data_IF_413404202756
#
_entry.id   IF_413404202756
#
_cell.length_a   1.000
_cell.length_b   1.000
_cell.length_c   1.000
_cell.angle_alpha   90.00
_cell.angle_beta   90.00
_cell.angle_gamma   90.00
#
_symmetry.space_group_name_H-M   'P 1'
#
loop_
_entity.id
_entity.type
_entity.pdbx_description
1 polymer ?
#
# COMPACT_ATOMS: atom_id res chain seq x y z
N UNK A 1 7.47 -25.96 6.23
CA UNK A 1 6.69 -27.44 6.49
C UNK A 1 6.48 -26.60 5.19
N UNK A 2 5.11 -25.67 4.92
CA UNK A 2 4.95 -25.41 3.50
C UNK A 2 5.80 -26.00 1.82
N UNK A 3 6.96 -25.04 2.38
CA UNK A 3 7.66 -25.31 0.98
C UNK A 3 8.44 -27.20 1.09
N UNK A 4 8.46 -27.99 1.83
CA UNK A 4 8.26 -29.18 2.23
C UNK A 4 7.28 -29.65 1.16
N UNK A 5 5.97 -29.18 1.34
CA UNK A 5 5.01 -29.47 0.91
C UNK A 5 5.17 -28.94 -0.98
N UNK A 6 5.85 -28.24 -1.28
CA UNK A 6 6.02 -27.56 -2.73
C UNK A 6 5.28 -26.42 -2.92
N UNK A 7 4.41 -25.88 -1.94
CA UNK A 7 4.43 -24.59 -1.96
C UNK A 7 5.28 -23.39 -1.31
N UNK A 8 4.73 -22.27 -2.50
CA UNK A 8 5.66 -21.14 -2.12
C UNK A 8 4.66 -20.10 -1.24
N UNK A 9 5.36 -20.35 0.07
CA UNK A 9 4.43 -19.33 1.08
C UNK A 9 5.50 -17.74 1.48
N UNK A 10 4.72 -17.00 1.18
CA UNK A 10 5.02 -15.84 1.56
C UNK A 10 3.98 -14.46 2.31
N UNK A 11 4.36 -13.45 2.64
CA UNK A 11 3.54 -12.78 3.66
C UNK A 11 3.74 -11.03 3.13
N UNK A 12 3.14 -10.24 3.38
CA UNK A 12 3.28 -8.79 3.27
C UNK A 12 2.31 -7.99 4.38
N UNK A 13 2.70 -6.62 4.90
CA UNK A 13 2.44 -5.80 5.25
C UNK A 13 2.22 -4.69 4.64
N UNK A 14 1.22 -3.83 4.66
CA UNK A 14 0.50 -2.24 4.22
C UNK A 14 0.09 -1.98 5.37
N UNK A 15 -0.33 -0.83 4.87
CA UNK A 15 -0.53 0.46 6.34
C UNK A 15 -2.03 -0.06 6.66
N UNK A 16 -2.85 -0.80 6.12
CA UNK A 16 -4.06 -1.27 6.40
C UNK A 16 -4.03 -3.20 6.40
N UNK A 17 -3.69 -3.77 5.63
CA UNK A 17 -3.73 -5.26 6.11
C UNK A 17 -2.23 -6.10 6.49
N UNK A 18 -2.58 -6.84 6.46
CA UNK A 18 -1.49 -8.05 6.82
C UNK A 18 -1.94 -9.25 6.02
N UNK A 19 -0.89 -9.25 5.23
CA UNK A 19 -1.68 -10.88 4.21
C UNK A 19 -0.37 -12.06 4.45
N UNK A 20 -0.92 -13.46 4.90
CA UNK A 20 -0.12 -14.96 4.66
C UNK A 20 -0.76 -15.13 3.88
N UNK A 21 -0.03 -16.24 2.50
CA UNK A 21 -0.04 -16.97 1.71
C UNK A 21 0.59 -17.65 1.20
N UNK A 22 0.13 -18.26 0.70
CA UNK A 22 0.77 -19.40 -0.22
C UNK A 22 0.23 -19.84 -1.85
N UNK A 23 0.80 -20.10 -2.79
CA UNK A 23 0.62 -20.99 -3.42
C UNK A 23 1.40 -22.12 -3.92
N UNK A 24 0.44 -23.25 -4.63
CA UNK A 24 0.48 -24.79 -4.45
C UNK A 24 0.24 -25.17 -6.04
N UNK A 25 0.24 -26.60 -6.17
CA UNK A 25 0.25 -27.08 -7.12
C UNK A 25 -1.06 -28.63 -6.75
N UNK A 26 -0.01 -28.82 -5.49
CA UNK A 26 -0.20 -30.36 -5.15
C UNK A 26 -0.53 -29.62 -3.11
N UNK A 27 -1.15 -30.93 -2.41
CA UNK A 27 -0.79 -30.61 -0.65
C UNK A 27 -2.15 -29.67 -0.24
N UNK A 28 -2.99 -29.13 -0.90
CA UNK A 28 -3.64 -28.10 -0.57
C UNK A 28 -4.21 -28.11 0.74
N UNK A 29 -4.74 -29.20 1.47
CA UNK A 29 -5.65 -29.09 2.70
C UNK A 29 -4.38 -29.04 3.31
N UNK A 30 -3.12 -29.94 3.61
CA UNK A 30 -2.31 -29.83 4.25
C UNK A 30 -1.46 -28.36 4.23
N UNK A 31 -1.35 -27.92 3.46
CA UNK A 31 -1.12 -26.45 3.30
C UNK A 31 -1.52 -25.56 4.11
N UNK A 32 -3.13 -25.67 3.60
CA UNK A 32 -4.02 -24.53 4.20
C UNK A 32 -4.00 -24.43 5.70
N UNK A 33 -4.05 -26.27 6.28
CA UNK A 33 -4.25 -25.97 7.83
C UNK A 33 -2.83 -25.74 8.41
N UNK A 34 -1.97 -26.12 7.72
CA UNK A 34 -0.62 -25.03 8.15
C UNK A 34 -0.10 -23.78 8.26
N UNK A 35 -1.03 -23.02 7.30
CA UNK A 35 -1.12 -21.73 7.35
C UNK A 35 -2.10 -21.37 7.94
N UNK A 36 -2.86 -21.98 8.87
CA UNK A 36 -4.21 -21.43 9.12
C UNK A 36 -3.65 -21.67 11.11
N UNK A 37 -2.83 -22.41 10.89
CA UNK A 37 -2.44 -22.67 12.34
C UNK A 37 -1.08 -21.75 12.76
N UNK A 38 -0.40 -21.47 11.74
CA UNK A 38 0.25 -20.93 11.88
C UNK A 38 -0.40 -18.87 12.59
N UNK A 39 -1.22 -18.66 11.80
CA UNK A 39 -1.50 -17.69 12.22
C UNK A 39 -2.45 -17.56 13.10
N UNK A 40 -2.81 -18.34 13.54
CA UNK A 40 -4.18 -18.35 14.64
C UNK A 40 -3.44 -18.89 16.01
N UNK A 41 -2.02 -19.41 16.10
CA UNK A 41 -1.52 -20.00 17.18
C UNK A 41 0.23 -19.60 17.66
N UNK A 42 -0.36 -17.64 18.45
CA UNK A 42 0.97 -17.40 18.27
C UNK A 42 2.46 -18.12 19.25
N UNK A 43 3.83 -18.22 18.81
CA UNK A 43 4.58 -18.50 19.74
C UNK A 43 5.69 -17.72 18.91
N UNK A 44 5.97 -16.54 20.94
CA UNK A 44 7.10 -16.01 20.80
C UNK A 44 7.84 -16.43 21.80
N UNK A 45 9.26 -15.96 21.74
CA UNK A 45 10.14 -16.58 22.82
C UNK A 45 11.05 -14.66 22.72
N UNK A 46 11.28 -13.94 24.24
CA UNK A 46 12.43 -12.91 23.92
C UNK A 46 13.35 -13.37 23.19
N UNK A 47 14.09 -14.47 22.83
CA UNK A 47 15.16 -14.74 22.32
C UNK A 47 14.93 -14.59 21.00
N UNK A 48 13.65 -15.43 20.95
CA UNK A 48 12.79 -15.28 19.10
C UNK A 48 13.31 -13.61 19.08
N UNK A 49 12.47 -13.25 19.35
CA UNK A 49 12.29 -11.13 19.34
C UNK A 49 13.26 -10.84 19.27
N UNK A 50 14.47 -10.94 20.08
CA UNK A 50 15.86 -9.93 19.96
C UNK A 50 16.30 -10.54 18.72
N UNK A 51 16.25 -11.54 18.48
CA UNK A 51 17.00 -12.40 16.63
C UNK A 51 16.22 -11.34 15.75
N UNK A 52 15.18 -11.48 15.60
CA UNK A 52 14.49 -10.85 15.12
C UNK A 52 14.33 -9.52 14.67
N UNK A 53 14.80 -8.59 15.80
CA UNK A 53 15.07 -7.47 16.03
C UNK A 53 16.00 -6.83 15.52
N UNK A 54 17.29 -7.74 15.55
CA UNK A 54 18.28 -7.69 14.85
C UNK A 54 18.41 -7.71 13.50
N UNK A 55 17.86 -8.66 12.82
CA UNK A 55 17.31 -8.62 11.35
C UNK A 55 16.47 -7.86 10.53
N UNK A 56 15.34 -7.50 11.45
CA UNK A 56 14.61 -6.43 10.74
C UNK A 56 15.30 -4.71 11.00
N UNK A 57 16.05 -4.69 11.82
CA UNK A 57 17.25 -3.37 11.82
C UNK A 57 17.94 -3.15 10.66
N UNK A 58 18.47 -3.92 10.16
CA UNK A 58 19.30 -4.27 8.88
C UNK A 58 18.18 -4.24 7.52
N UNK A 59 17.29 -4.81 7.95
CA UNK A 59 15.84 -4.36 6.90
C UNK A 59 15.56 -3.30 6.49
N UNK A 60 15.52 -2.36 7.77
CA UNK A 60 15.38 -1.04 7.81
C UNK A 60 16.12 -0.24 7.06
N UNK A 61 17.57 -0.80 7.50
CA UNK A 61 18.53 0.47 7.02
C UNK A 61 18.84 -0.02 5.25
N UNK A 62 18.81 -1.28 4.79
CA UNK A 62 18.45 -1.28 3.62
C UNK A 62 17.38 -0.77 2.72
N UNK A 63 15.96 -0.61 3.60
CA UNK A 63 15.04 0.19 3.38
C UNK A 63 15.20 2.21 3.47
N UNK A 64 15.85 2.42 4.30
CA UNK A 64 16.57 3.97 4.86
C UNK A 64 17.56 3.84 2.94
N UNK A 65 17.90 3.26 2.87
CA UNK A 65 19.39 3.92 2.00
C UNK A 65 18.93 3.73 0.79
N UNK A 66 17.05 2.97 0.15
CA UNK A 66 16.52 3.09 -1.06
C UNK A 66 15.83 4.26 -1.40
N UNK A 67 16.55 5.24 -2.26
CA UNK A 67 16.11 6.59 -2.65
C UNK A 67 14.64 6.57 -2.82
N UNK A 68 14.01 6.02 -3.62
CA UNK A 68 12.52 5.40 -3.98
C UNK A 68 11.54 5.38 -3.14
N UNK A 69 12.09 4.55 -2.03
CA UNK A 69 11.17 4.52 -0.63
C UNK A 69 11.82 5.68 0.27
N UNK A 70 12.10 6.28 0.38
CA UNK A 70 12.90 7.66 1.20
C UNK A 70 11.86 9.12 0.52
N UNK A 71 11.74 8.49 -0.65
CA UNK A 71 11.20 9.98 -1.37
C UNK A 71 9.61 9.42 -1.30
N UNK A 72 9.29 8.76 -1.20
CA UNK A 72 7.79 7.80 -0.97
C UNK A 72 7.47 8.21 0.99
N UNK A 73 7.91 7.79 1.40
CA UNK A 73 7.70 8.28 3.10
C UNK A 73 7.64 9.57 3.08
N UNK A 74 9.09 10.85 2.39
CA UNK A 74 8.51 11.35 3.03
C UNK A 74 7.21 12.64 1.92
N UNK A 75 6.99 11.81 1.21
CA UNK A 75 6.06 12.30 0.62
C UNK A 75 4.91 12.11 1.26
N UNK A 76 4.55 10.87 1.90
CA UNK A 76 3.62 10.67 2.67
C UNK A 76 3.39 11.61 4.32
N UNK A 77 4.54 11.52 4.87
CA UNK A 77 5.02 12.23 6.09
C UNK A 77 4.81 14.35 5.57
N UNK A 78 4.64 14.83 4.24
CA UNK A 78 4.76 16.02 3.85
C UNK A 78 3.08 16.33 3.61
N UNK A 79 2.38 15.39 3.23
CA UNK A 79 0.57 15.13 3.11
C UNK A 79 0.17 15.28 4.20
N UNK A 80 0.65 14.24 5.15
CA UNK A 80 -0.47 13.83 6.20
C UNK A 80 0.30 14.63 7.85
N UNK A 81 -0.50 14.96 8.61
CA UNK A 81 -0.18 15.47 9.72
C UNK A 81 0.01 14.63 11.08
N UNK A 82 -1.33 13.89 10.72
CA UNK A 82 -1.75 13.36 12.21
C UNK A 82 -2.00 11.53 11.81
N UNK A 83 -2.32 11.18 10.68
CA UNK A 83 -2.84 10.03 9.85
C UNK A 83 -1.46 9.45 10.17
N UNK A 84 -1.64 7.91 10.56
CA UNK A 84 -0.69 6.90 10.66
C UNK A 84 0.25 6.33 8.73
N UNK A 85 -0.45 6.52 8.88
CA UNK A 85 0.44 6.57 6.89
C UNK A 85 1.51 7.36 6.97
N UNK A 86 1.67 8.32 7.66
CA UNK A 86 3.10 9.88 7.48
C UNK A 86 3.78 8.55 7.89
N UNK A 87 4.01 7.26 8.10
CA UNK A 87 5.33 6.62 9.01
C UNK A 87 5.77 5.56 8.46
N UNK A 88 6.25 4.83 8.16
CA UNK A 88 7.01 4.19 7.33
C UNK A 88 6.28 2.70 8.08
N UNK A 89 6.08 1.38 7.40
CA UNK A 89 5.21 0.75 7.88
C UNK A 89 6.88 -0.65 8.28
N UNK A 90 7.82 -0.15 8.11
CA UNK A 90 8.79 -1.03 8.44
C UNK A 90 9.13 -0.41 10.03
N UNK A 91 8.71 0.68 10.69
CA UNK A 91 9.32 1.57 11.59
C UNK A 91 10.42 1.75 11.23
N UNK A 92 11.02 1.94 12.77
CA UNK A 92 12.50 2.59 12.80
C UNK A 92 13.35 1.67 13.72
N UNK A 93 14.61 1.25 13.70
CA UNK A 93 15.26 1.07 15.03
C UNK A 93 15.38 0.88 16.43
N UNK A 94 14.95 2.64 16.51
CA UNK A 94 14.31 2.72 17.62
C UNK A 94 12.80 2.07 17.98
N UNK A 95 11.87 2.19 17.29
CA UNK A 95 10.36 1.61 17.36
C UNK A 95 10.48 0.49 17.56
N UNK A 96 10.87 -0.21 16.43
CA UNK A 96 11.29 -1.87 16.73
C UNK A 96 12.22 -1.84 18.56
N UNK A 97 12.83 -1.07 18.77
CA UNK A 97 13.69 -1.64 20.28
C UNK A 97 12.70 -1.55 21.31
N UNK A 98 11.67 -1.21 21.38
CA UNK A 98 10.82 -1.47 22.47
C UNK A 98 9.68 -2.51 22.00
N UNK A 99 9.65 -3.61 21.30
CA UNK A 99 9.18 -4.75 20.76
C UNK A 99 9.59 -5.47 21.54
N UNK A 100 8.79 -6.20 22.39
CA UNK A 100 8.95 -7.20 23.78
C UNK A 100 8.13 -8.54 22.96
N UNK A 101 8.34 -9.24 23.46
CA UNK A 101 6.63 -11.50 23.26
C UNK A 101 5.78 -10.60 23.94
N UNK A 102 5.45 -10.04 24.97
CA UNK A 102 4.25 -9.72 25.99
C UNK A 102 4.00 -8.53 24.12
N UNK A 103 4.34 -7.68 24.17
CA UNK A 103 3.92 -7.00 23.30
C UNK A 103 3.41 -7.72 21.80
N UNK A 104 3.75 -8.71 21.42
CA UNK A 104 3.70 -9.44 20.44
C UNK A 104 2.48 -10.02 20.29
N UNK A 105 2.34 -10.79 22.20
CA UNK A 105 0.93 -11.20 22.12
C UNK A 105 0.22 -10.55 22.53
N UNK A 106 -0.25 -9.32 23.06
CA UNK A 106 -1.04 -8.15 23.03
C UNK A 106 -1.80 -7.98 21.73
N UNK A 107 -0.66 -7.77 20.30
CA UNK A 107 -0.84 -7.03 19.16
C UNK A 107 -1.50 -8.82 18.33
N UNK A 108 -0.91 -9.57 18.61
CA UNK A 108 -2.02 -11.07 18.17
C UNK A 108 -2.79 -10.91 18.57
N UNK A 109 -3.36 -11.30 20.01
CA UNK A 109 -5.03 -11.35 20.64
C UNK A 109 -5.76 -9.84 19.74
N UNK A 110 -5.66 -9.08 19.73
CA UNK A 110 -6.00 -7.55 19.43
C UNK A 110 -6.84 -7.83 17.78
N UNK A 111 -5.72 -8.26 16.78
CA UNK A 111 -5.99 -8.48 15.39
C UNK A 111 -6.55 -9.52 14.63
N UNK A 112 -5.82 -10.75 15.52
CA UNK A 112 -5.33 -11.81 14.83
C UNK A 112 -6.71 -12.66 15.17
N UNK A 113 -7.72 -12.05 15.64
CA UNK A 113 -9.26 -12.69 15.93
C UNK A 113 -9.69 -13.14 14.71
N UNK A 114 -10.29 -14.29 14.66
CA UNK A 114 -11.00 -14.43 13.15
C UNK A 114 -12.31 -13.59 13.03
N UNK A 115 -13.36 -13.00 13.90
CA UNK A 115 -13.62 -11.41 13.47
C UNK A 115 -12.85 -10.16 12.56
N UNK A 116 -11.91 -9.95 12.77
CA UNK A 116 -10.49 -9.47 11.84
C UNK A 116 -10.33 -10.05 10.56
N UNK A 117 -10.49 -11.66 10.59
CA UNK A 117 -9.25 -11.97 9.41
C UNK A 117 -10.60 -12.19 7.83
N UNK A 118 -9.86 -12.27 6.96
CA UNK A 118 -10.42 -13.08 5.92
C UNK A 118 -9.68 -13.76 5.27
N UNK A 119 -10.25 -14.89 5.02
CA UNK A 119 -9.71 -16.15 4.15
C UNK A 119 -10.32 -16.32 2.63
N UNK A 120 -9.28 -15.86 1.82
CA UNK A 120 -9.39 -16.01 0.30
C UNK A 120 -8.80 -17.37 -0.03
N UNK A 121 -9.25 -17.85 -0.94
CA UNK A 121 -9.12 -19.29 -1.90
C UNK A 121 -9.51 -18.65 -2.99
N UNK A 122 -8.56 -18.98 -4.12
CA UNK A 122 -8.85 -19.22 -5.85
C UNK A 122 -8.03 -20.30 -6.03
N UNK A 123 -8.71 -20.99 -7.12
CA UNK A 123 -8.32 -22.10 -7.89
C UNK A 123 -9.27 -23.06 -7.42
N UNK A 124 -8.44 -24.58 -8.47
CA UNK A 124 -9.50 -25.42 -8.63
C UNK A 124 -9.81 -26.44 -7.32
N UNK A 125 -10.79 -25.94 -6.48
CA UNK A 125 -11.00 -26.03 -4.95
C UNK A 125 -12.72 -25.86 -4.77
N UNK A 126 -12.83 -26.95 -3.92
CA UNK A 126 -14.50 -27.47 -3.27
C UNK A 126 -14.52 -26.16 -2.06
N UNK A 127 -15.22 -25.26 -2.22
CA UNK A 127 -15.79 -24.52 -1.13
C UNK A 127 -15.46 -24.63 0.06
N UNK A 128 -16.77 -26.10 0.17
CA UNK A 128 -17.17 -26.52 1.34
C UNK A 128 -15.70 -27.04 1.97
N UNK A 129 -14.99 -27.69 1.51
CA UNK A 129 -13.80 -28.61 2.26
C UNK A 129 -13.24 -27.06 2.48
N UNK A 130 -12.66 -26.24 1.53
CA UNK A 130 -12.25 -25.15 2.46
C UNK A 130 -12.62 -24.43 3.99
N UNK A 131 -14.26 -24.63 3.62
CA UNK A 131 -14.76 -23.86 5.12
C UNK A 131 -14.80 -25.00 6.15
N UNK A 132 -15.14 -26.15 6.24
CA UNK A 132 -14.86 -27.36 6.68
C UNK A 132 -13.42 -27.24 7.39
N UNK A 133 -12.52 -27.13 6.67
CA UNK A 133 -10.91 -27.25 7.39
C UNK A 133 -10.53 -25.80 8.17
N UNK A 134 -11.29 -24.53 7.88
CA UNK A 134 -11.20 -23.63 8.75
C UNK A 134 -11.62 -24.22 9.79
N UNK A 135 -12.89 -24.41 9.99
CA UNK A 135 -14.12 -24.18 11.16
C UNK A 135 -12.89 -25.31 12.03
N UNK A 136 -12.44 -26.53 11.54
CA UNK A 136 -11.20 -27.36 12.49
C UNK A 136 -10.19 -26.96 12.77
N UNK A 137 -9.64 -25.51 12.54
CA UNK A 137 -8.39 -24.90 13.10
C UNK A 137 -8.79 -23.58 13.32
N UNK A 138 -9.15 -22.82 12.86
CA UNK A 138 -9.95 -21.49 13.32
C UNK A 138 -10.32 -21.78 15.43
N UNK A 139 -10.23 -20.82 16.01
CA UNK A 139 -11.33 -20.54 17.16
C UNK A 139 -12.37 -20.51 16.75
N UNK A 140 -13.25 -21.25 17.59
CA UNK A 140 -15.18 -21.57 17.04
C UNK A 140 -15.53 -19.51 18.06
N UNK A 141 -15.39 -19.10 19.15
CA UNK A 141 -15.38 -18.23 19.38
C UNK A 141 -14.56 -17.05 19.06
N UNK A 142 -15.26 -15.86 18.46
CA UNK A 142 -14.78 -14.60 17.84
C UNK A 142 -14.83 -13.30 18.77
N UNK A 143 -13.94 -12.91 19.24
CA UNK A 143 -13.86 -12.11 19.88
C UNK A 143 -13.76 -10.47 19.45
N UNK A 144 -14.01 -9.28 20.25
CA UNK A 144 -14.43 -7.98 20.08
C UNK A 144 -12.83 -8.10 18.51
N UNK A 145 -13.88 -7.10 17.66
CA UNK A 145 -13.01 -6.14 16.68
C UNK A 145 -12.33 -5.05 17.23
N UNK A 146 -10.43 -5.43 17.31
CA UNK A 146 -10.16 -3.63 17.76
C UNK A 146 -10.67 -3.08 17.07
N UNK A 147 -10.89 -1.51 17.88
CA UNK A 147 -11.18 -0.59 17.57
C UNK A 147 -9.80 0.46 17.03
N UNK A 148 -9.90 0.91 15.67
CA UNK A 148 -8.61 1.47 14.96
C UNK A 148 -8.62 2.79 15.11
N UNK A 149 -7.72 3.71 15.92
CA UNK A 149 -7.44 4.58 16.26
C UNK A 149 -6.62 5.61 14.92
N UNK A 150 -6.98 6.10 14.23
CA UNK A 150 -6.23 6.80 13.12
C UNK A 150 -5.77 8.14 13.62
N UNK A 151 -5.75 8.30 14.28
CA UNK A 151 -6.00 10.17 14.82
C UNK A 151 -7.02 11.18 14.98
N UNK A 152 -6.63 12.41 15.00
CA UNK A 152 -7.31 13.45 14.60
C UNK A 152 -8.01 13.52 13.55
N UNK A 153 -8.87 14.52 13.15
CA UNK A 153 -9.51 14.61 11.58
C UNK A 153 -7.97 15.22 11.13
N UNK A 154 -7.58 14.80 9.52
CA UNK A 154 -6.61 15.33 8.84
C UNK A 154 -7.23 16.59 7.94
N UNK A 155 -6.09 17.92 8.49
CA UNK A 155 -6.63 18.62 7.49
C UNK A 155 -6.33 18.59 6.08
N UNK A 156 -7.17 19.04 5.18
CA UNK A 156 -7.43 19.34 3.84
C UNK A 156 -6.53 19.71 2.86
N UNK A 157 -5.49 20.42 3.38
CA UNK A 157 -4.16 20.71 2.71
C UNK A 157 -2.98 19.77 2.97
N UNK A 158 -2.08 19.66 2.26
CA UNK A 158 -0.39 19.13 3.02
C UNK A 158 -0.43 19.70 4.23
N UNK A 159 0.17 18.79 4.99
CA UNK A 159 1.55 19.53 5.86
C UNK A 159 2.66 20.36 6.15
N UNK A 160 2.90 20.16 4.89
CA UNK A 160 4.11 20.77 4.12
C UNK A 160 4.13 20.50 2.38
N UNK A 161 4.66 21.99 1.98
CA UNK A 161 4.36 22.45 0.55
C UNK A 161 5.79 21.32 -0.32
N UNK A 162 6.98 21.50 0.33
CA UNK A 162 8.18 20.67 -0.63
C UNK A 162 8.84 19.95 1.02
N UNK A 163 9.65 18.34 0.73
CA UNK A 163 10.56 17.63 1.52
C UNK A 163 11.55 17.66 0.66
N UNK A 164 12.91 18.41 0.74
CA UNK A 164 14.21 17.51 -0.22
C UNK A 164 15.22 17.04 1.12
N UNK A 165 15.70 16.20 0.58
CA UNK A 165 16.44 14.76 1.09
C UNK A 165 17.68 14.79 -0.20
N UNK A 166 19.39 14.64 0.82
CA UNK A 166 20.10 14.56 -0.65
C UNK A 166 20.56 13.22 -0.62
N UNK A 167 20.64 12.84 -1.58
CA UNK A 167 21.26 10.53 -1.38
C UNK A 167 21.91 10.58 -2.58
N UNK A 168 23.10 9.51 -2.59
CA UNK A 168 23.47 9.21 -3.78
C UNK A 168 22.83 8.86 -4.87
N UNK A 169 22.50 9.60 -5.51
CA UNK A 169 21.62 9.46 -6.55
C UNK A 169 22.40 9.80 -7.93
N UNK A 170 21.95 9.66 -9.05
CA UNK A 170 22.45 9.81 -10.57
C UNK A 170 21.54 11.70 -11.10
N UNK A 171 20.13 11.37 -10.98
CA UNK A 171 18.87 12.52 -11.12
C UNK A 171 18.40 12.25 -10.16
N UNK A 172 17.73 13.54 -9.46
CA UNK A 172 16.68 14.10 -9.19
C UNK A 172 15.54 12.89 -8.85
N UNK A 173 15.36 12.25 -8.26
CA UNK A 173 13.86 11.58 -7.92
C UNK A 173 12.93 12.31 -7.59
N UNK A 174 11.77 12.16 -7.43
CA UNK A 174 10.89 13.12 -7.38
C UNK A 174 8.89 12.60 -6.88
N UNK A 175 8.66 12.88 -6.05
CA UNK A 175 7.35 12.37 -6.17
C UNK A 175 6.20 13.86 -5.82
N UNK A 176 5.06 13.98 -6.50
CA UNK A 176 4.06 14.52 -6.32
C UNK A 176 3.17 13.88 -5.57
N UNK A 177 1.88 15.25 -4.85
CA UNK A 177 1.15 14.08 -4.25
C UNK A 177 0.12 14.97 -3.66
N UNK A 178 -1.48 14.79 -3.82
CA UNK A 178 -2.21 15.19 -3.92
C UNK A 178 -3.15 14.39 -2.80
N UNK A 179 -3.64 15.21 -1.54
CA UNK A 179 -4.53 14.78 -0.81
C UNK A 179 -6.02 14.55 -1.56
N UNK A 180 -6.73 13.15 -1.50
CA UNK A 180 -8.12 13.26 -1.72
C UNK A 180 -8.71 12.76 -0.19
N UNK A 181 -10.41 13.37 -0.46
CA UNK A 181 -10.95 12.98 0.54
C UNK A 181 -10.79 11.73 1.42
N UNK A 182 -11.41 11.22 2.54
CA UNK A 182 -11.28 10.16 3.09
C UNK A 182 -12.28 9.41 2.59
N UNK A 183 -11.79 7.84 2.32
CA UNK A 183 -12.58 6.39 1.62
C UNK A 183 -13.81 6.30 2.11
N UNK A 184 -15.01 6.41 1.70
CA UNK A 184 -16.01 5.96 2.28
C UNK A 184 -16.04 4.23 2.25
N UNK A 185 -17.08 3.82 2.84
CA UNK A 185 -17.32 2.33 2.62
C UNK A 185 -18.35 1.96 1.75
N UNK A 186 -18.10 0.79 0.96
CA UNK A 186 -19.10 -0.40 0.20
C UNK A 186 -18.68 0.34 -1.01
N UNK A 187 -19.81 0.39 -1.79
CA UNK A 187 -20.15 1.04 -3.06
C UNK A 187 -19.28 2.49 -3.56
N UNK A 188 -20.00 3.19 -2.44
CA UNK A 188 -19.67 4.23 -2.45
C UNK A 188 -17.73 4.59 -2.16
N UNK A 189 -17.27 4.02 -1.90
CA UNK A 189 -16.03 3.70 -1.67
C UNK A 189 -14.98 2.99 -2.82
N UNK A 190 -15.86 2.37 -3.30
CA UNK A 190 -15.26 1.84 -4.91
C UNK A 190 -15.35 2.66 -6.02
N UNK A 191 -16.44 3.20 -5.86
CA UNK A 191 -16.74 4.37 -6.73
C UNK A 191 -15.52 5.74 -6.80
N UNK A 192 -15.04 5.84 -5.54
CA UNK A 192 -14.38 6.81 -5.42
C UNK A 192 -12.86 6.27 -5.93
N UNK A 193 -12.85 5.53 -5.80
CA UNK A 193 -11.47 4.83 -6.26
C UNK A 193 -11.55 4.54 -7.97
N UNK A 194 -12.55 4.16 -8.45
CA UNK A 194 -12.14 4.62 -9.85
C UNK A 194 -12.59 5.67 -10.49
N UNK A 195 -13.03 6.61 -9.68
CA UNK A 195 -12.80 7.89 -10.10
C UNK A 195 -11.43 8.73 -9.62
N UNK A 196 -10.59 8.33 -8.77
CA UNK A 196 -9.33 8.50 -9.10
C UNK A 196 -8.47 7.42 -9.80
N UNK A 197 -8.81 6.56 -10.03
CA UNK A 197 -7.53 5.51 -11.21
C UNK A 197 -8.57 6.65 -12.33
N UNK A 198 -9.18 6.78 -12.84
CA UNK A 198 -9.76 7.69 -14.23
C UNK A 198 -9.19 8.27 -13.78
N UNK A 199 -8.91 9.52 -13.13
CA UNK A 199 -8.41 10.83 -12.70
C UNK A 199 -7.14 10.87 -13.25
N UNK A 200 -6.38 10.46 -12.24
CA UNK A 200 -4.88 9.35 -12.77
C UNK A 200 -4.47 9.14 -14.02
N UNK A 201 -5.32 8.21 -15.08
CA UNK A 201 -5.19 8.21 -16.11
C UNK A 201 -5.61 9.22 -17.40
N UNK A 202 -6.52 10.33 -17.11
CA UNK A 202 -6.86 11.17 -17.84
C UNK A 202 -5.65 12.48 -17.25
N UNK A 203 -5.24 12.80 -16.21
CA UNK A 203 -4.17 14.07 -16.24
C UNK A 203 -3.20 13.11 -16.55
N UNK A 204 -2.07 12.11 -16.06
CA UNK A 204 -0.71 11.87 -16.27
C UNK A 204 -1.05 10.27 -17.43
N UNK A 205 -1.64 9.71 -17.45
CA UNK A 205 -1.84 8.52 -18.57
C UNK A 205 -0.64 8.84 -19.78
N UNK A 206 0.11 8.03 -20.14
CA UNK A 206 0.65 7.68 -20.95
C UNK A 206 0.04 8.04 -22.34
N UNK A 207 -0.50 8.29 -22.42
CA UNK A 207 -1.71 8.48 -24.19
C UNK A 207 -2.10 9.69 -24.09
N UNK A 208 -2.22 11.47 -22.80
CA UNK A 208 -1.92 12.15 -22.95
C UNK A 208 -1.27 13.21 -23.18
N UNK A 209 -1.72 14.03 -23.49
CA UNK A 209 -0.79 15.29 -24.42
C UNK A 209 0.26 15.65 -23.30
N UNK A 210 -0.31 15.88 -22.04
CA UNK A 210 0.76 16.26 -21.15
C UNK A 210 1.97 15.19 -21.43
N UNK A 211 2.14 13.87 -21.05
CA UNK A 211 2.63 13.43 -21.02
C UNK A 211 3.76 13.10 -22.06
N UNK A 212 3.27 13.16 -23.14
CA UNK A 212 4.35 13.31 -24.46
C UNK A 212 4.45 14.15 -24.37
N UNK A 213 4.63 15.67 -24.34
CA UNK A 213 5.41 16.70 -24.08
C UNK A 213 6.52 16.46 -23.05
N UNK A 214 6.21 16.35 -21.68
CA UNK A 214 7.09 16.13 -20.81
C UNK A 214 8.08 15.12 -21.03
N UNK A 215 7.72 13.82 -21.73
CA UNK A 215 8.73 12.71 -22.62
C UNK A 215 9.40 13.53 -23.66
N UNK A 216 8.53 13.83 -24.54
CA UNK A 216 9.70 14.63 -25.39
C UNK A 216 10.76 15.57 -25.38
N UNK A 217 10.24 16.41 -24.12
CA UNK A 217 11.30 17.42 -23.73
C UNK A 217 11.90 16.81 -22.64
N UNK A 218 12.29 15.24 -22.75
CA UNK A 218 13.22 14.75 -21.51
C UNK A 218 12.98 15.09 -20.14
N UNK A 219 11.91 15.37 -19.68
CA UNK A 219 11.43 16.00 -18.54
C UNK A 219 11.02 14.69 -17.46
N UNK A 220 10.74 13.65 -18.21
CA UNK A 220 9.83 12.47 -17.73
C UNK A 220 10.81 11.48 -18.63
N UNK A 221 11.01 10.16 -18.21
CA UNK A 221 11.09 8.59 -18.80
C UNK A 221 10.23 8.09 -18.45
N UNK A 222 10.18 6.38 -19.22
CA UNK A 222 9.70 5.53 -18.97
C UNK A 222 9.10 4.99 -17.12
N UNK A 223 10.41 5.35 -16.65
CA UNK A 223 10.39 5.29 -15.14
C UNK A 223 8.70 6.26 -13.94
N UNK A 224 8.72 6.99 -14.93
CA UNK A 224 7.22 7.92 -14.35
C UNK A 224 6.05 6.96 -14.36
N UNK A 225 5.78 6.88 -13.12
CA UNK A 225 4.44 6.02 -12.13
C UNK A 225 3.78 7.51 -11.63
N UNK A 226 2.37 6.51 -11.28
CA UNK A 226 1.07 7.72 -11.31
C UNK A 226 0.10 6.43 -10.71
N UNK A 227 -0.81 6.66 -9.89
CA UNK A 227 -1.66 6.12 -9.41
C UNK A 227 -2.43 7.37 -8.14
N UNK A 228 -3.61 6.29 -7.70
CA UNK A 228 -4.41 6.95 -6.75
C UNK A 228 -4.38 5.51 -5.83
N UNK A 229 -4.21 5.87 -4.38
CA UNK A 229 -4.16 4.84 -3.37
C UNK A 229 -4.93 5.51 -2.42
N UNK A 230 -5.84 4.79 -1.56
CA UNK A 230 -7.09 4.50 -0.31
C UNK A 230 -6.76 3.71 0.83
N UNK A 231 -6.34 4.18 1.74
CA UNK A 231 -6.50 3.35 3.06
C UNK A 231 -7.76 3.90 4.10
N UNK A 232 -7.88 3.27 5.38
CA UNK A 232 -9.38 3.61 5.86
C UNK A 232 -8.90 5.15 6.78
N UNK A 233 -9.42 6.05 6.25
CA UNK A 233 -9.12 7.27 7.05
C UNK A 233 -8.05 8.56 6.32
N UNK A 234 -7.72 7.82 5.18
CA UNK A 234 -6.80 8.68 3.98
C UNK A 234 -6.78 8.33 2.46
N UNK A 235 -6.68 9.31 1.45
CA UNK A 235 -6.62 9.02 0.36
C UNK A 235 -5.42 10.10 -0.10
N UNK A 236 -4.84 9.67 -1.46
CA UNK A 236 -4.36 10.63 -2.39
C UNK A 236 -3.79 9.98 -3.90
N UNK A 237 -3.37 10.96 -4.52
CA UNK A 237 -2.80 11.08 -5.61
C UNK A 237 -1.51 10.64 -5.51
N UNK A 238 -0.43 10.15 -6.12
CA UNK A 238 0.63 10.15 -6.15
C UNK A 238 1.17 10.15 -7.74
N UNK A 239 2.33 11.02 -8.18
CA UNK A 239 2.93 10.70 -9.32
C UNK A 239 4.46 11.04 -9.17
N UNK A 240 5.41 10.18 -9.49
CA UNK A 240 6.74 10.16 -9.97
C UNK A 240 7.33 9.75 -10.75
N UNK A 241 8.90 9.77 -10.38
CA UNK A 241 10.18 9.12 -10.98
C UNK A 241 11.21 9.96 -11.06
N UNK A 242 11.78 9.99 -11.83
CA UNK A 242 13.11 10.54 -12.23
C UNK A 242 12.98 12.01 -13.07
N UNK A 243 13.81 12.79 -12.89
CA UNK A 243 13.56 14.26 -13.50
C UNK A 243 15.23 15.30 -13.54
N UNK A 244 15.16 15.69 -14.43
CA UNK A 244 16.35 16.74 -14.10
C UNK A 244 15.92 17.87 -14.00
N UNK A 245 14.51 18.30 -13.89
CA UNK A 245 13.76 19.19 -13.19
C UNK A 245 12.39 19.19 -12.78
N UNK A 246 12.20 18.70 -11.43
CA UNK A 246 10.97 18.14 -10.97
C UNK A 246 10.30 19.10 -10.83
N UNK A 247 10.42 20.90 -10.29
CA UNK A 247 9.72 21.92 -10.24
C UNK A 247 8.78 21.86 -11.95
N UNK A 248 9.38 21.85 -12.93
CA UNK A 248 8.93 21.78 -14.20
C UNK A 248 7.67 20.93 -14.76
N UNK A 249 7.93 19.82 -14.21
CA UNK A 249 7.11 18.35 -13.72
C UNK A 249 6.36 19.06 -13.30
N UNK A 250 6.15 19.44 -11.97
CA UNK A 250 5.45 19.74 -10.77
C UNK A 250 3.91 20.87 -11.89
N UNK A 251 4.89 22.15 -12.35
CA UNK A 251 4.10 22.97 -13.03
C UNK A 251 3.27 23.07 -13.74
N UNK A 252 3.94 22.10 -14.76
CA UNK A 252 3.14 21.08 -16.14
C UNK A 252 2.09 20.67 -15.67
N UNK A 253 2.41 19.79 -14.55
CA UNK A 253 0.98 18.71 -13.91
C UNK A 253 0.24 19.53 -13.32
N UNK A 254 0.17 20.91 -12.36
CA UNK A 254 -0.29 21.49 -11.78
C UNK A 254 -2.01 22.50 -12.93
N UNK A 255 -0.97 22.89 -13.94
CA UNK A 255 -1.25 23.69 -15.11
C UNK A 255 -2.41 22.89 -15.71
N UNK A 256 -2.06 21.95 -16.06
CA UNK A 256 -2.98 20.69 -16.63
C UNK A 256 -4.46 20.07 -16.06
N UNK A 257 -3.67 20.11 -15.08
CA UNK A 257 -5.46 19.79 -13.60
C UNK A 257 -6.12 20.87 -13.71
N UNK A 258 -5.43 22.15 -13.38
CA UNK A 258 -6.62 23.20 -13.40
C UNK A 258 -7.02 23.79 -15.31
N UNK A 259 -6.42 23.57 -16.38
CA UNK A 259 -6.46 23.59 -17.52
C UNK A 259 -8.30 22.28 -17.58
N UNK A 260 -8.06 21.24 -16.73
CA UNK A 260 -9.04 20.11 -17.15
C UNK A 260 -10.31 20.19 -15.68
N UNK A 261 -9.81 21.02 -15.18
CA UNK A 261 -11.36 21.42 -14.14
C UNK A 261 -11.95 22.93 -14.49
N UNK A 262 -11.27 23.46 -15.27
CA UNK A 262 -12.37 24.88 -16.46
C UNK A 262 -12.94 23.99 -17.53
N UNK A 263 -12.17 23.21 -18.20
CA UNK A 263 -12.35 23.26 -19.67
C UNK A 263 -13.14 21.66 -20.11
N UNK A 264 -12.92 20.85 -18.66
CA UNK A 264 -13.53 19.44 -18.98
C UNK A 264 -12.18 18.74 -19.61
N UNK A 265 -12.48 17.40 -19.43
CA UNK A 265 -11.77 16.17 -20.29
C UNK A 265 -11.88 16.16 -21.81
N UNK A 266 -11.05 16.47 -22.54
CA UNK A 266 -10.90 15.68 -24.38
C UNK A 266 -12.38 14.69 -24.28
N UNK A 267 -13.04 14.59 -25.51
CA UNK A 267 -13.97 13.72 -24.81
C UNK A 267 -13.48 11.85 -25.41
N UNK A 268 -12.71 12.47 -26.61
CA UNK A 268 -11.37 11.20 -27.56
C UNK A 268 -10.88 10.68 -26.44
N UNK A 269 -10.47 11.54 -25.07
CA UNK A 269 -9.31 10.81 -24.34
C UNK A 269 -10.19 10.21 -23.42
N UNK A 270 -11.20 10.95 -22.69
CA UNK A 270 -11.76 10.43 -21.96
C UNK A 270 -12.60 8.89 -22.46
N UNK A 271 -13.19 8.78 -23.57
CA UNK A 271 -13.75 7.20 -24.30
C UNK A 271 -12.19 6.51 -24.26
N UNK A 272 -10.90 7.17 -24.65
CA UNK A 272 -10.18 5.83 -24.66
C UNK A 272 -9.50 5.92 -23.46
N UNK A 273 -9.49 6.26 -22.41
CA UNK A 273 -9.27 5.99 -20.87
C UNK A 273 -9.99 4.71 -20.26
N UNK A 274 -11.37 5.22 -20.54
CA UNK A 274 -12.32 4.56 -20.14
C UNK A 274 -12.31 3.16 -20.46
N UNK A 275 -12.17 2.90 -21.80
CA UNK A 275 -11.92 1.38 -22.35
C UNK A 275 -10.69 1.07 -21.77
N UNK A 276 -9.68 1.54 -21.73
CA UNK A 276 -8.33 1.13 -20.82
C UNK A 276 -8.39 0.57 -19.61
N UNK A 277 -8.79 1.66 -18.69
CA UNK A 277 -9.48 1.01 -17.36
C UNK A 277 -10.11 -0.13 -17.28
N UNK A 278 -11.70 -0.03 -17.82
CA UNK A 278 -12.36 -1.71 -17.76
C UNK A 278 -11.54 -2.51 -18.44
N UNK A 279 -10.93 -2.30 -19.54
CA UNK A 279 -9.94 -3.69 -19.91
C UNK A 279 -8.65 -4.12 -19.14
N UNK A 280 -8.02 -3.03 -18.09
CA UNK A 280 -7.50 -3.75 -17.11
C UNK A 280 -7.78 -4.51 -15.82
N UNK A 281 -9.13 -4.25 -15.90
CA UNK A 281 -10.15 -4.72 -14.65
C UNK A 281 -11.05 -5.90 -14.82
#
# INVERSE_FOLDING_TARGET
>A
ELAANGASPNAFTSNAITGYYFESTEHFEENLRTLLSFVSIPYFTQESVEKERGIIGQEIGMIEDDPNWKVFVNLLGALYEHHPIRTSVAGSVESISHITAETLYACHKAFYDPANMVLCAAGDLDPQAVCRLAREVLPTQAGPIAEKDYGPEEPSRAARGLVEEHMAVSCPIFQLGCKGDAPERGEAGLRQELLGDLACEVLLGTSTPLYARLYRDGLLNRGFSYGYDSVPGAAFLVAGGESRDPEAVRDAVAAEAARIAREGVDPTLWERVKKGVYGSR
#
